data_IF_665765264450
#
_entry.id   IF_665765264450
#
_cell.length_a   1.000
_cell.length_b   1.000
_cell.length_c   1.000
_cell.angle_alpha   90.00
_cell.angle_beta   90.00
_cell.angle_gamma   90.00
#
_symmetry.space_group_name_H-M   'P 1'
#
loop_
_entity.id
_entity.type
_entity.pdbx_description
1 polymer ?
#
# COMPACT_ATOMS: atom_id res chain seq x y z
N UNK A 1 -27.51 20.04 -9.05
CA UNK A 1 -26.45 18.50 -9.05
C UNK A 1 -25.49 19.89 -7.65
N UNK A 2 -25.28 20.71 -7.60
CA UNK A 2 -24.42 20.96 -6.65
C UNK A 2 -24.96 21.10 -5.11
N UNK A 3 -26.13 21.06 -4.81
CA UNK A 3 -26.27 20.27 -3.72
C UNK A 3 -26.57 18.69 -3.56
N UNK A 4 -26.67 18.22 -4.46
CA UNK A 4 -26.99 16.22 -4.55
C UNK A 4 -25.31 15.85 -3.88
N UNK A 5 -25.92 15.34 -2.54
CA UNK A 5 -25.00 14.19 -2.17
C UNK A 5 -24.37 12.96 -3.04
N UNK A 6 -23.48 12.04 -3.06
CA UNK A 6 -23.09 11.12 -4.18
C UNK A 6 -24.10 9.83 -3.96
N UNK A 7 -24.80 9.61 -3.33
CA UNK A 7 -25.73 8.79 -3.51
C UNK A 7 -26.92 9.40 -4.29
N UNK A 8 -27.23 10.47 -3.67
CA UNK A 8 -28.35 10.85 -4.89
C UNK A 8 -27.97 11.57 -5.92
N UNK A 9 -26.75 11.73 -6.12
CA UNK A 9 -25.91 11.85 -7.91
C UNK A 9 -26.19 11.20 -8.49
N UNK A 10 -25.32 10.15 -7.91
CA UNK A 10 -25.68 8.84 -8.98
C UNK A 10 -27.49 8.07 -9.25
N UNK A 11 -28.47 8.24 -8.31
CA UNK A 11 -29.57 8.29 -8.77
C UNK A 11 -30.05 8.78 -9.79
N UNK A 12 -29.88 10.21 -9.63
CA UNK A 12 -30.18 11.53 -10.37
C UNK A 12 -28.77 10.78 -11.90
N UNK A 13 -28.05 10.89 -12.55
CA UNK A 13 -27.22 10.79 -13.37
C UNK A 13 -28.07 9.35 -14.08
N UNK A 14 -28.17 8.04 -13.16
CA UNK A 14 -28.92 7.30 -13.97
C UNK A 14 -30.30 7.37 -14.91
N UNK A 15 -30.96 8.33 -13.99
CA UNK A 15 -32.53 8.22 -14.50
C UNK A 15 -32.12 9.30 -15.74
N UNK A 16 -31.14 10.43 -15.71
CA UNK A 16 -30.45 10.67 -17.01
C UNK A 16 -30.47 9.83 -18.42
N UNK A 17 -29.71 9.36 -17.51
CA UNK A 17 -29.08 8.10 -18.57
C UNK A 17 -30.31 7.17 -19.76
N UNK A 18 -31.59 6.85 -18.91
CA UNK A 18 -32.22 6.71 -19.04
C UNK A 18 -33.48 6.57 -20.43
N UNK A 19 -33.22 8.30 -21.04
CA UNK A 19 -34.07 8.28 -22.21
C UNK A 19 -32.60 9.62 -22.79
N UNK A 20 -33.04 9.25 -24.33
CA UNK A 20 -32.08 9.69 -24.82
C UNK A 20 -32.03 11.41 -24.95
N UNK A 21 -33.45 12.02 -25.14
CA UNK A 21 -33.07 13.64 -24.33
C UNK A 21 -32.78 13.87 -23.20
N UNK A 22 -32.65 13.14 -22.37
CA UNK A 22 -31.98 13.41 -20.85
C UNK A 22 -30.70 12.95 -20.85
N UNK A 23 -30.35 11.96 -22.09
CA UNK A 23 -28.79 11.84 -21.96
C UNK A 23 -28.57 13.37 -22.84
N UNK A 24 -29.19 13.78 -23.46
CA UNK A 24 -28.31 14.74 -24.46
C UNK A 24 -28.31 15.79 -23.51
N UNK A 25 -29.56 16.27 -22.27
CA UNK A 25 -29.27 17.10 -21.26
C UNK A 25 -28.26 16.94 -20.58
N UNK A 26 -27.56 15.66 -19.80
CA UNK A 26 -26.73 15.64 -19.49
C UNK A 26 -25.15 15.62 -19.82
N UNK A 27 -25.63 15.42 -21.27
CA UNK A 27 -23.86 16.33 -22.12
C UNK A 27 -23.63 17.10 -21.89
N UNK A 28 -24.76 18.05 -21.98
CA UNK A 28 -24.81 19.77 -22.19
C UNK A 28 -24.42 19.99 -20.90
N UNK A 29 -24.50 19.54 -19.85
CA UNK A 29 -24.20 19.77 -18.69
C UNK A 29 -22.77 19.26 -18.04
N UNK A 30 -22.29 18.67 -18.86
CA UNK A 30 -20.67 17.90 -18.95
C UNK A 30 -19.89 18.81 -19.91
N UNK A 31 -20.37 19.66 -20.79
CA UNK A 31 -19.73 20.77 -21.95
C UNK A 31 -19.98 22.28 -21.41
N UNK A 32 -21.25 22.14 -20.66
CA UNK A 32 -21.17 23.81 -19.64
C UNK A 32 -20.13 23.48 -18.30
N UNK A 33 -19.89 22.71 -18.01
CA UNK A 33 -18.68 22.73 -16.75
C UNK A 33 -19.51 22.37 -15.27
N UNK A 34 -20.93 22.08 -15.69
CA UNK A 34 -22.13 21.69 -14.55
C UNK A 34 -21.88 20.54 -13.91
N UNK A 35 -21.33 19.56 -14.69
CA UNK A 35 -20.72 18.34 -14.27
C UNK A 35 -19.02 17.93 -14.46
N UNK A 36 -18.73 16.56 -13.95
CA UNK A 36 -17.79 16.83 -14.45
C UNK A 36 -17.61 14.84 -14.89
N UNK A 37 -16.27 14.80 -15.43
CA UNK A 37 -16.82 13.06 -15.82
C UNK A 37 -16.29 12.39 -15.00
N UNK A 38 -15.66 12.70 -13.94
CA UNK A 38 -15.58 12.11 -12.77
C UNK A 38 -16.94 11.75 -11.59
N UNK A 39 -17.60 12.62 -11.95
CA UNK A 39 -19.09 12.40 -11.40
C UNK A 39 -19.82 11.65 -11.85
N UNK A 40 -19.51 10.32 -13.06
CA UNK A 40 -19.72 9.39 -13.93
C UNK A 40 -18.77 7.80 -13.35
N UNK A 41 -20.03 6.96 -12.95
CA UNK A 41 -19.13 5.69 -12.76
C UNK A 41 -18.46 4.90 -13.80
N UNK A 42 -17.44 3.91 -13.56
CA UNK A 42 -17.25 3.63 -14.74
C UNK A 42 -18.16 3.11 -15.91
N UNK A 43 -19.44 2.27 -15.42
CA UNK A 43 -20.60 1.66 -16.01
C UNK A 43 -21.60 2.89 -16.92
N UNK A 44 -21.36 3.34 -16.39
CA UNK A 44 -22.54 5.06 -16.70
C UNK A 44 -21.72 5.39 -17.79
N UNK A 45 -20.11 5.53 -17.95
CA UNK A 45 -19.28 6.17 -18.40
C UNK A 45 -19.01 5.13 -19.89
N UNK A 46 -18.75 3.75 -19.82
CA UNK A 46 -19.09 2.74 -20.85
C UNK A 46 -20.51 3.26 -21.62
N UNK A 47 -21.79 2.85 -20.79
CA UNK A 47 -22.65 3.41 -21.49
C UNK A 47 -23.28 4.45 -22.43
N UNK A 48 -22.59 5.46 -21.61
CA UNK A 48 -22.61 6.88 -22.58
C UNK A 48 -21.95 6.13 -23.53
N UNK A 49 -20.09 6.24 -23.72
CA UNK A 49 -19.31 5.56 -24.56
C UNK A 49 -20.42 4.52 -25.84
N UNK A 50 -21.01 4.04 -25.55
CA UNK A 50 -21.81 2.13 -26.29
C UNK A 50 -23.33 2.73 -26.76
N UNK A 51 -23.50 4.29 -26.74
CA UNK A 51 -25.02 4.86 -26.23
C UNK A 51 -25.42 4.31 -27.57
N UNK A 52 -26.46 3.61 -28.11
CA UNK A 52 -27.10 3.41 -29.18
C UNK A 52 -27.81 4.19 -30.58
N UNK A 53 -27.54 5.51 -29.78
CA UNK A 53 -28.22 7.20 -30.54
C UNK A 53 -26.57 7.39 -30.77
N UNK A 54 -26.15 7.05 -32.13
CA UNK A 54 -24.28 8.08 -32.89
C UNK A 54 -24.29 9.12 -32.65
N UNK A 55 -25.39 10.55 -32.43
CA UNK A 55 -25.10 11.28 -32.06
C UNK A 55 -24.61 11.61 -30.73
N UNK A 56 -24.96 10.60 -30.06
CA UNK A 56 -24.86 10.68 -28.65
C UNK A 56 -23.78 10.14 -28.49
N UNK A 57 -23.33 9.03 -28.78
CA UNK A 57 -22.23 8.17 -28.53
C UNK A 57 -20.98 9.00 -28.80
N UNK A 58 -21.13 9.97 -30.41
CA UNK A 58 -19.72 10.20 -30.61
C UNK A 58 -19.49 11.71 -29.60
N UNK A 59 -20.90 12.09 -29.08
CA UNK A 59 -20.73 13.50 -28.45
C UNK A 59 -19.60 12.94 -26.97
N UNK A 60 -20.46 12.10 -26.40
CA UNK A 60 -19.80 11.05 -25.23
C UNK A 60 -18.28 10.81 -25.57
N UNK A 61 -17.62 10.18 -26.32
CA UNK A 61 -16.90 9.89 -26.77
C UNK A 61 -15.45 11.23 -26.59
N UNK A 62 -15.91 11.93 -27.21
CA UNK A 62 -15.23 13.28 -27.34
C UNK A 62 -15.31 13.88 -25.81
N UNK A 63 -16.04 13.99 -24.83
CA UNK A 63 -16.05 14.47 -23.88
C UNK A 63 -15.73 13.64 -22.69
N UNK A 64 -15.72 12.64 -22.81
CA UNK A 64 -14.74 11.18 -22.16
C UNK A 64 -13.39 11.53 -22.28
N UNK A 65 -12.81 11.46 -24.18
CA UNK A 65 -11.43 11.61 -23.95
C UNK A 65 -11.07 12.96 -23.23
N UNK A 66 -11.61 14.16 -23.13
CA UNK A 66 -11.04 15.42 -23.01
C UNK A 66 -11.09 15.51 -21.53
N UNK A 67 -11.64 14.32 -20.14
CA UNK A 67 -11.33 14.42 -19.53
C UNK A 67 -12.60 15.31 -18.61
N UNK A 68 -13.55 16.25 -19.49
CA UNK A 68 -14.63 16.43 -18.73
C UNK A 68 -14.40 17.65 -17.75
N UNK A 69 -13.15 17.24 -17.49
CA UNK A 69 -12.80 18.83 -16.60
C UNK A 69 -12.35 20.21 -17.36
N UNK A 70 -12.72 21.18 -16.75
CA UNK A 70 -11.65 22.27 -17.71
C UNK A 70 -10.72 22.76 -16.87
N UNK A 71 -9.50 21.88 -17.10
CA UNK A 71 -8.37 22.33 -17.07
C UNK A 71 -7.94 23.38 -16.45
N UNK A 72 -7.61 24.24 -15.45
CA UNK A 72 -6.71 24.96 -15.09
C UNK A 72 -5.49 25.47 -15.99
N UNK A 73 -5.56 26.68 -17.02
CA UNK A 73 -4.74 26.90 -17.43
C UNK A 73 -3.60 27.41 -16.86
N UNK A 74 -3.40 27.67 -15.51
CA UNK A 74 -2.46 28.54 -14.54
C UNK A 74 -1.83 27.15 -14.05
N UNK A 75 -2.82 26.11 -13.70
CA UNK A 75 -2.29 24.68 -13.23
C UNK A 75 -1.76 23.91 -13.68
N UNK A 76 -2.13 23.82 -15.51
CA UNK A 76 -1.61 23.00 -16.51
C UNK A 76 -0.02 23.75 -17.03
N UNK A 77 0.09 24.60 -17.09
CA UNK A 77 1.50 25.79 -17.24
C UNK A 77 2.41 25.43 -15.88
N UNK A 78 2.04 25.02 -15.08
CA UNK A 78 2.59 24.96 -14.17
C UNK A 78 2.99 23.22 -13.65
N UNK A 79 2.12 22.37 -14.29
CA UNK A 79 2.27 20.81 -14.64
C UNK A 79 3.67 20.69 -15.14
N UNK A 80 3.39 21.49 -16.84
CA UNK A 80 4.19 21.65 -17.69
C UNK A 80 5.69 22.32 -17.47
N UNK A 81 5.47 23.24 -16.66
CA UNK A 81 7.11 23.52 -16.28
C UNK A 81 7.88 22.91 -15.00
N UNK A 82 7.21 21.84 -14.55
CA UNK A 82 7.30 20.91 -13.54
C UNK A 82 7.67 19.76 -14.00
N UNK A 83 7.19 19.36 -14.93
CA UNK A 83 7.50 17.96 -15.58
C UNK A 83 8.63 17.43 -15.40
N UNK A 84 9.70 18.19 -16.17
CA UNK A 84 11.23 18.27 -16.02
C UNK A 84 11.50 17.21 -14.96
N UNK A 85 11.42 17.63 -13.72
CA UNK A 85 11.35 17.09 -12.30
C UNK A 85 11.40 15.94 -11.96
N UNK A 86 10.38 15.35 -12.89
CA UNK A 86 10.23 13.75 -12.33
C UNK A 86 10.89 12.81 -13.48
N UNK A 87 12.26 13.51 -13.73
CA UNK A 87 13.35 12.67 -14.90
C UNK A 87 14.17 12.65 -13.47
N UNK A 88 14.42 13.74 -12.27
CA UNK A 88 15.16 14.05 -11.35
C UNK A 88 15.29 12.62 -10.49
N UNK A 89 16.35 12.28 -10.07
CA UNK A 89 16.37 11.09 -8.88
C UNK A 89 16.46 11.97 -7.34
N UNK A 90 15.34 11.24 -6.70
CA UNK A 90 15.29 11.87 -5.73
C UNK A 90 15.85 11.02 -4.21
N UNK A 91 16.09 12.20 -3.12
CA UNK A 91 16.80 11.32 -1.91
C UNK A 91 15.48 10.69 -1.14
N UNK A 92 15.51 9.60 -0.89
CA UNK A 92 14.50 8.73 -0.57
C UNK A 92 14.09 9.43 0.86
N UNK A 93 15.00 8.90 1.57
CA UNK A 93 14.65 9.69 3.52
C UNK A 93 14.12 11.20 3.93
N UNK A 94 14.66 12.09 2.64
CA UNK A 94 13.93 13.53 2.62
C UNK A 94 12.86 13.56 2.01
N UNK A 95 12.10 12.63 1.07
CA UNK A 95 11.19 12.25 0.86
C UNK A 95 9.95 11.46 1.54
N UNK A 96 10.38 10.81 2.56
CA UNK A 96 9.75 10.35 3.56
C UNK A 96 8.90 11.33 4.16
N UNK A 97 10.83 12.41 4.82
CA UNK A 97 9.90 13.28 5.36
C UNK A 97 9.31 14.28 5.32
N UNK A 98 9.41 14.55 4.06
CA UNK A 98 8.41 15.47 3.55
C UNK A 98 6.91 14.88 3.25
N UNK A 99 6.37 13.50 3.35
CA UNK A 99 5.42 12.95 2.87
C UNK A 99 4.61 13.18 4.39
N UNK A 100 5.49 12.62 5.29
CA UNK A 100 5.51 12.66 6.66
C UNK A 100 4.85 13.98 7.00
N UNK A 101 5.37 15.30 6.83
CA UNK A 101 5.26 16.22 7.12
C UNK A 101 3.40 16.96 6.57
N UNK A 102 3.54 16.44 5.29
CA UNK A 102 2.91 17.40 4.26
C UNK A 102 1.53 16.34 4.00
N UNK A 103 1.78 15.16 3.75
CA UNK A 103 1.00 14.17 3.12
C UNK A 103 0.27 13.39 4.31
N UNK A 104 0.82 12.98 5.32
CA UNK A 104 0.50 12.03 6.10
C UNK A 104 -1.06 12.50 6.98
N UNK A 105 -0.67 13.98 7.03
CA UNK A 105 -2.16 14.41 7.50
C UNK A 105 -3.22 13.75 7.19
N UNK A 106 -3.25 13.64 5.62
CA UNK A 106 -4.58 13.40 5.20
C UNK A 106 -4.50 11.96 4.79
N UNK A 107 -3.48 11.71 4.09
CA UNK A 107 -3.14 10.38 3.71
C UNK A 107 -2.40 8.73 4.10
N UNK A 108 -2.81 8.24 4.39
CA UNK A 108 -1.83 6.84 4.33
C UNK A 108 -1.47 6.65 3.13
N UNK A 109 0.09 5.94 4.03
CA UNK A 109 1.36 4.88 2.60
C UNK A 109 1.79 4.03 3.58
N UNK A 110 1.87 2.99 3.39
CA UNK A 110 2.52 1.84 3.84
C UNK A 110 2.64 1.79 5.16
N UNK A 111 1.32 1.62 5.74
CA UNK A 111 0.97 1.76 7.01
C UNK A 111 0.99 3.04 7.83
N UNK A 112 1.61 4.37 7.63
CA UNK A 112 1.57 5.04 7.97
C UNK A 112 0.64 6.51 7.65
N UNK A 113 0.19 7.32 9.01
CA UNK A 113 -1.28 8.33 8.49
C UNK A 113 -2.03 8.30 8.47
N UNK A 114 -2.75 8.50 8.25
CA UNK A 114 -4.48 8.88 8.42
C UNK A 114 -5.23 8.84 6.95
N UNK A 115 -6.67 8.25 7.25
CA UNK A 115 -7.50 8.17 6.33
C UNK A 115 -8.51 9.57 6.16
N UNK A 116 -7.86 10.35 5.67
CA UNK A 116 -9.02 10.89 4.98
C UNK A 116 -9.04 11.39 3.80
N UNK A 117 -7.67 11.61 2.91
CA UNK A 117 -7.63 11.13 1.61
C UNK A 117 -7.57 9.62 1.75
N UNK A 118 -7.82 9.63 -0.02
CA UNK A 118 -7.05 8.27 -0.36
C UNK A 118 -5.81 7.17 0.19
N UNK A 119 -6.03 6.15 0.32
CA UNK A 119 -4.71 5.32 1.22
C UNK A 119 -3.50 4.84 -0.20
N UNK A 120 -2.61 5.90 -0.90
CA UNK A 120 -1.73 5.28 -1.64
C UNK A 120 -0.80 4.80 -1.79
N UNK A 121 -1.04 4.12 -0.98
CA UNK A 121 0.28 2.65 -0.75
C UNK A 121 0.16 1.88 -2.05
N UNK A 122 -1.17 1.65 -2.40
CA UNK A 122 -1.30 1.40 -3.89
C UNK A 122 -0.78 1.64 -5.43
N UNK A 123 -0.52 3.47 -5.06
CA UNK A 123 -0.28 3.86 -6.30
C UNK A 123 0.72 4.35 -6.36
N UNK A 124 1.49 3.33 -6.10
CA UNK A 124 3.39 3.45 -5.95
C UNK A 124 3.58 2.82 -7.20
N UNK A 125 2.87 2.42 -8.09
CA UNK A 125 2.71 1.49 -9.17
C UNK A 125 2.85 2.73 -10.17
N UNK A 126 2.20 3.47 -10.33
CA UNK A 126 2.48 5.13 -11.19
C UNK A 126 3.45 5.73 -11.26
N UNK A 127 4.24 6.42 -12.72
CA UNK A 127 5.38 6.83 -13.12
C UNK A 127 4.98 8.61 -12.26
N UNK A 128 6.31 8.55 -11.78
CA UNK A 128 6.58 10.45 -11.08
C UNK A 128 5.56 11.45 -11.92
N UNK A 129 5.76 11.09 -13.15
CA UNK A 129 5.03 12.23 -13.85
C UNK A 129 3.20 12.35 -13.56
N UNK A 130 2.65 11.10 -13.15
CA UNK A 130 1.40 11.34 -12.87
C UNK A 130 1.25 11.39 -11.72
N UNK A 131 2.15 11.30 -10.95
CA UNK A 131 2.29 11.62 -9.19
C UNK A 131 2.15 12.98 -9.34
N UNK A 132 3.11 13.61 -10.02
CA UNK A 132 3.44 15.03 -10.15
C UNK A 132 2.00 16.20 -10.29
N UNK A 133 1.28 15.68 -11.67
CA UNK A 133 -0.16 16.01 -11.80
C UNK A 133 -1.01 16.33 -10.79
N UNK A 134 -1.46 14.99 -10.10
CA UNK A 134 -2.63 14.77 -9.02
C UNK A 134 -1.87 15.80 -7.71
N UNK A 135 -0.20 15.50 -7.59
CA UNK A 135 -0.44 16.68 -6.36
C UNK A 135 -0.38 18.41 -6.47
N UNK A 136 0.13 18.78 -7.97
CA UNK A 136 0.16 20.04 -8.06
C UNK A 136 -0.94 20.54 -9.33
N UNK A 137 -2.19 19.60 -9.36
CA UNK A 137 -3.66 19.97 -9.47
C UNK A 137 -4.32 18.78 -9.59
N UNK A 138 -4.96 18.69 -7.86
CA UNK A 138 -5.85 17.93 -7.48
C UNK A 138 -7.19 18.35 -6.85
N UNK A 139 -7.41 19.13 -7.62
CA UNK A 139 -8.46 19.35 -8.97
C UNK A 139 -9.03 18.91 -9.95
N UNK A 140 -7.85 18.74 -10.85
CA UNK A 140 -8.04 17.53 -12.17
C UNK A 140 -8.92 16.67 -12.30
N UNK A 141 -9.03 15.93 -11.75
CA UNK A 141 -9.67 14.31 -11.77
C UNK A 141 -10.26 14.25 -10.06
N UNK A 142 -11.20 15.35 -9.51
CA UNK A 142 -11.76 15.02 -7.66
C UNK A 142 -12.89 13.72 -8.07
N UNK A 143 -12.72 13.08 -8.07
CA UNK A 143 -13.79 11.87 -7.84
C UNK A 143 -15.04 12.16 -6.64
N UNK A 144 -16.04 12.20 -6.61
CA UNK A 144 -17.27 12.63 -6.09
C UNK A 144 -17.58 12.58 -4.46
N UNK A 145 -16.39 11.46 -3.41
CA UNK A 145 -16.41 11.19 -2.57
C UNK A 145 -15.01 12.08 -1.80
N UNK A 146 -13.93 12.55 -2.58
CA UNK A 146 -12.96 13.64 -1.86
C UNK A 146 -13.15 15.12 -2.71
N UNK A 147 -14.79 15.40 -2.86
CA UNK A 147 -14.66 16.98 -2.76
C UNK A 147 -15.41 17.03 -1.48
N UNK A 148 -15.03 18.70 -1.82
CA UNK A 148 -15.07 19.65 -0.50
C UNK A 148 -16.33 19.71 -0.19
N UNK A 149 -17.30 19.67 0.76
CA UNK A 149 -18.95 20.40 1.35
C UNK A 149 -18.81 21.01 2.65
N UNK A 150 -19.45 22.24 2.14
CA UNK A 150 -19.88 23.40 3.13
C UNK A 150 -20.77 23.07 3.62
N UNK A 151 -21.57 22.40 4.95
CA UNK A 151 -22.48 22.72 5.32
C UNK A 151 -22.70 23.99 6.25
N UNK A 152 -24.15 25.05 6.13
CA UNK A 152 -24.36 25.81 6.82
C UNK A 152 -25.54 24.71 7.50
N UNK A 153 -25.41 25.17 9.24
CA UNK A 153 -26.29 24.89 10.06
C UNK A 153 -27.70 25.64 10.06
N UNK A 154 -28.88 25.21 10.99
CA UNK A 154 -29.77 26.08 11.27
C UNK A 154 -29.20 27.35 12.19
N UNK A 155 -28.76 27.16 12.91
CA UNK A 155 -27.89 28.00 13.96
C UNK A 155 -26.80 28.57 14.00
N UNK A 156 -26.45 28.82 12.02
CA UNK A 156 -25.47 29.61 11.57
C UNK A 156 -24.09 29.23 11.50
N UNK A 157 -23.87 27.73 12.01
CA UNK A 157 -22.43 27.37 11.95
C UNK A 157 -22.55 27.03 10.77
N UNK A 158 -20.91 27.57 10.09
CA UNK A 158 -20.15 26.89 8.87
C UNK A 158 -19.83 25.54 9.20
N UNK A 159 -19.38 24.60 8.21
CA UNK A 159 -18.75 23.51 8.57
C UNK A 159 -18.57 23.00 7.09
N UNK A 160 -16.99 22.61 6.75
CA UNK A 160 -16.49 22.66 5.72
C UNK A 160 -15.64 21.06 6.22
N UNK A 161 -15.60 20.32 5.09
CA UNK A 161 -15.26 18.91 5.15
C UNK A 161 -15.68 17.64 3.92
N UNK A 162 -14.75 16.35 4.03
CA UNK A 162 -15.56 15.52 2.88
C UNK A 162 -16.47 14.69 3.40
N UNK A 163 -17.43 14.21 2.66
CA UNK A 163 -18.50 13.75 3.46
C UNK A 163 -18.36 12.30 3.44
N UNK A 164 -17.89 11.50 4.86
CA UNK A 164 -17.58 10.62 4.90
C UNK A 164 -18.40 9.35 4.70
N UNK A 165 -19.71 9.49 5.24
CA UNK A 165 -21.27 8.54 6.01
C UNK A 165 -21.91 9.90 5.55
N UNK A 166 -22.62 9.08 4.80
CA UNK A 166 -24.33 9.93 4.71
C UNK A 166 -25.85 8.88 4.78
N UNK A 167 -26.79 9.33 5.79
CA UNK A 167 -27.70 8.48 5.92
C UNK A 167 -28.51 9.06 5.68
N UNK A 168 -30.06 8.76 6.08
CA UNK A 168 -31.33 9.54 5.78
C UNK A 168 -31.49 10.29 6.51
N UNK A 169 -31.18 10.17 7.22
CA UNK A 169 -31.45 11.06 8.64
C UNK A 169 -29.85 12.36 9.19
N UNK A 170 -28.89 11.98 8.60
CA UNK A 170 -27.70 12.76 9.09
C UNK A 170 -26.61 12.68 8.04
N UNK A 171 -25.77 13.40 7.51
CA UNK A 171 -24.36 13.51 7.54
C UNK A 171 -23.31 13.19 7.95
N UNK A 172 -21.88 12.91 7.82
CA UNK A 172 -20.74 13.19 8.73
C UNK A 172 -19.57 13.41 7.77
N UNK A 173 -19.29 15.07 8.11
CA UNK A 173 -18.44 15.62 7.34
C UNK A 173 -16.98 14.79 8.11
N UNK A 174 -15.56 14.79 7.51
CA UNK A 174 -14.35 15.23 8.40
C UNK A 174 -13.58 16.26 7.52
N UNK A 175 -13.17 16.87 8.32
CA UNK A 175 -12.70 18.06 8.14
C UNK A 175 -10.89 18.22 7.77
N UNK A 176 -10.45 19.09 7.56
CA UNK A 176 -9.11 18.86 7.37
C UNK A 176 -8.51 18.97 8.74
N UNK A 177 -8.37 18.86 9.41
CA UNK A 177 -8.16 18.67 11.25
C UNK A 177 -8.17 17.02 11.63
N UNK A 178 -8.69 16.14 10.89
CA UNK A 178 -9.28 14.83 10.57
C UNK A 178 -10.30 14.54 11.50
N UNK A 179 -11.21 15.80 12.28
CA UNK A 179 -12.59 15.99 13.02
C UNK A 179 -13.75 15.17 12.22
N UNK A 180 -14.37 13.99 12.97
CA UNK A 180 -15.34 14.11 12.48
C UNK A 180 -16.94 15.17 13.00
N UNK A 181 -17.79 15.32 12.00
CA UNK A 181 -18.53 16.23 12.44
C UNK A 181 -19.94 16.02 11.77
N UNK A 182 -21.22 15.07 12.73
CA UNK A 182 -21.78 14.49 12.33
C UNK A 182 -23.07 15.37 12.36
N UNK A 183 -24.04 15.73 11.61
CA UNK A 183 -25.16 16.72 10.99
C UNK A 183 -25.84 15.97 11.16
N UNK A 184 -27.09 16.46 12.02
CA UNK A 184 -28.53 15.66 11.24
C UNK A 184 -29.12 16.57 10.46
N UNK A 185 -29.76 16.00 9.55
CA UNK A 185 -30.00 16.54 8.08
C UNK A 185 -31.40 17.88 8.40
N UNK A 186 -31.80 17.42 9.20
CA UNK A 186 -32.91 18.39 9.88
C UNK A 186 -32.24 19.66 10.57
N UNK A 187 -30.98 19.87 10.88
CA UNK A 187 -30.50 21.00 11.35
C UNK A 187 -29.26 21.78 10.14
N UNK A 188 -29.68 20.89 8.28
CA UNK A 188 -28.42 21.47 7.72
C UNK A 188 -29.29 22.72 6.94
N UNK A 189 -29.10 24.04 7.11
CA UNK A 189 -29.96 24.77 6.02
C UNK A 189 -29.43 24.67 4.62
N UNK A 190 -28.34 24.63 4.18
CA UNK A 190 -27.45 24.66 3.42
C UNK A 190 -26.65 23.74 3.40
N UNK A 191 -26.23 22.78 2.16
CA UNK A 191 -25.28 21.95 1.97
C UNK A 191 -25.05 22.29 0.66
N UNK A 192 -23.48 22.18 0.15
CA UNK A 192 -22.84 23.17 -0.98
C UNK A 192 -21.91 22.03 -1.12
N UNK A 193 -21.44 21.47 -2.34
CA UNK A 193 -20.55 20.25 -2.98
C UNK A 193 -19.44 21.66 -3.91
N UNK A 194 -18.11 22.02 -3.30
CA UNK A 194 -17.22 22.03 -3.70
C UNK A 194 -16.75 21.62 -5.15
N UNK A 195 -16.54 22.61 -6.34
CA UNK A 195 -15.77 21.83 -7.31
C UNK A 195 -14.25 21.74 -7.15
N UNK A 196 -14.05 21.99 -6.17
CA UNK A 196 -12.37 21.91 -5.42
C UNK A 196 -12.52 20.52 -4.90
N UNK A 197 -10.99 20.19 -4.96
CA UNK A 197 -10.70 18.80 -3.78
C UNK A 197 -10.65 19.33 -2.49
N UNK A 198 -10.80 18.46 -1.60
CA UNK A 198 -10.43 18.82 -0.43
C UNK A 198 -8.56 18.79 -0.21
N UNK A 199 -8.00 18.40 -0.68
CA UNK A 199 -6.62 18.50 -0.98
C UNK A 199 -6.27 19.67 -1.60
N UNK A 200 -5.11 20.78 -0.73
CA UNK A 200 -5.05 21.87 -0.86
C UNK A 200 -3.91 22.25 -2.13
N UNK A 201 -4.20 23.24 -2.60
CA UNK A 201 -3.10 23.01 -3.88
C UNK A 201 -1.83 24.36 -3.36
N UNK A 202 -0.93 24.39 -4.13
CA UNK A 202 0.44 25.50 -3.72
C UNK A 202 1.41 24.47 -2.82
N UNK A 203 1.33 23.53 -2.75
CA UNK A 203 2.17 22.37 -2.29
C UNK A 203 3.47 23.10 -2.51
N UNK A 204 4.12 23.03 -3.94
CA UNK A 204 4.80 23.40 -4.98
C UNK A 204 5.83 24.47 -3.87
N UNK A 205 4.95 25.43 -3.74
CA UNK A 205 5.76 26.78 -3.15
C UNK A 205 6.72 26.26 -1.55
N UNK A 206 5.78 25.26 -1.12
CA UNK A 206 5.92 25.16 0.15
C UNK A 206 7.15 23.83 0.01
N UNK A 207 7.15 23.00 -0.72
CA UNK A 207 8.26 22.03 -0.72
C UNK A 207 9.13 22.46 -1.68
N UNK A 208 9.28 23.25 -2.34
CA UNK A 208 10.13 23.80 -3.61
C UNK A 208 10.41 22.58 -4.76
N UNK A 209 11.53 22.53 -5.31
CA UNK A 209 11.58 21.84 -6.77
C UNK A 209 12.44 20.55 -5.74
N UNK A 210 13.44 20.55 -5.30
CA UNK A 210 14.13 19.26 -4.38
C UNK A 210 12.88 18.81 -3.53
N UNK A 211 11.88 19.32 -2.66
CA UNK A 211 11.60 18.60 -1.40
C UNK A 211 10.18 17.53 -2.90
N UNK A 212 9.91 18.69 -3.83
CA UNK A 212 8.94 17.79 -4.82
C UNK A 212 9.71 16.88 -5.37
N UNK A 213 10.63 16.51 -5.74
CA UNK A 213 11.61 15.62 -6.74
C UNK A 213 11.98 14.30 -5.91
N UNK A 214 12.03 14.30 -4.54
CA UNK A 214 12.35 13.73 -3.13
C UNK A 214 10.79 13.33 -2.92
N UNK A 215 10.09 13.85 -2.53
CA UNK A 215 8.44 13.30 -2.51
C UNK A 215 8.47 12.36 -4.09
N UNK A 216 8.52 12.62 -4.79
CA UNK A 216 8.51 12.21 -5.84
C UNK A 216 9.04 10.84 -6.46
N UNK A 217 10.24 10.79 -5.84
CA UNK A 217 11.10 9.49 -5.44
C UNK A 217 10.21 8.67 -4.17
N UNK A 218 9.89 9.29 -2.80
CA UNK A 218 9.32 8.04 -2.69
C UNK A 218 7.99 7.85 -2.09
N UNK A 219 7.22 8.19 -3.27
CA UNK A 219 6.01 7.40 -3.64
C UNK A 219 6.21 6.71 -4.90
N UNK A 220 7.46 6.99 -5.60
CA UNK A 220 7.00 5.87 -6.99
C UNK A 220 8.54 4.76 -6.71
N UNK A 221 8.91 5.25 -5.87
CA UNK A 221 10.71 4.52 -5.59
C UNK A 221 10.02 2.85 -4.81
N UNK A 222 9.63 1.86 -5.44
CA UNK A 222 10.10 0.50 -4.82
C UNK A 222 11.32 0.62 -4.45
N UNK A 223 11.40 0.64 -3.30
CA UNK A 223 12.74 0.72 -2.40
C UNK A 223 13.92 0.07 -3.01
N UNK A 224 15.58 0.86 -2.72
CA UNK A 224 16.36 -0.24 -3.17
C UNK A 224 15.91 -1.57 -1.99
N UNK A 225 14.91 -1.34 -1.42
CA UNK A 225 14.30 -2.90 -1.01
C UNK A 225 13.00 -2.61 -0.43
N UNK A 226 11.92 -3.53 -0.88
CA UNK A 226 11.01 -3.50 -0.66
C UNK A 226 10.63 -5.05 0.11
N UNK A 227 10.09 -4.27 1.65
CA UNK A 227 9.40 -5.52 2.04
C UNK A 227 8.27 -6.15 1.68
N UNK A 228 7.87 -7.54 1.96
CA UNK A 228 7.01 -8.08 1.32
C UNK A 228 5.98 -8.19 2.92
N UNK A 229 4.58 -8.21 2.60
CA UNK A 229 3.56 -7.91 3.09
C UNK A 229 3.88 -10.01 3.78
N UNK A 230 4.44 -9.70 4.71
CA UNK A 230 4.58 -11.56 5.30
C UNK A 230 3.03 -11.82 5.98
N UNK A 231 2.25 -10.88 6.94
CA UNK A 231 1.33 -10.73 7.72
C UNK A 231 0.48 -11.22 6.65
N UNK A 232 0.11 -11.35 5.26
CA UNK A 232 -1.10 -12.14 4.62
C UNK A 232 -0.82 -13.94 4.70
N UNK A 233 0.41 -14.14 5.17
CA UNK A 233 0.63 -15.93 5.27
C UNK A 233 1.20 -16.10 6.92
N UNK A 234 1.13 -15.48 7.41
CA UNK A 234 1.47 -15.80 8.82
C UNK A 234 1.07 -16.77 9.52
N UNK A 235 1.49 -17.61 10.43
CA UNK A 235 0.91 -18.48 10.69
C UNK A 235 1.27 -18.94 12.12
N UNK A 236 1.77 -17.98 12.74
CA UNK A 236 2.20 -17.88 14.27
C UNK A 236 2.33 -16.68 15.03
N UNK A 237 1.37 -16.60 16.12
CA UNK A 237 1.93 -15.47 16.75
C UNK A 237 3.10 -15.31 17.98
N UNK A 238 3.92 -14.91 17.95
CA UNK A 238 5.45 -15.08 18.02
C UNK A 238 5.29 -14.24 19.59
N UNK A 239 4.83 -13.33 20.19
CA UNK A 239 4.27 -12.83 21.46
C UNK A 239 3.67 -13.73 22.49
N UNK A 240 3.32 -15.17 21.42
CA UNK A 240 2.81 -16.24 23.01
C UNK A 240 3.77 -17.93 22.32
N UNK A 241 3.63 -18.41 23.32
CA UNK A 241 4.77 -19.85 23.24
C UNK A 241 3.81 -20.22 21.94
N UNK A 242 5.05 -20.57 21.47
CA UNK A 242 5.23 -20.95 19.77
C UNK A 242 5.44 -22.58 19.84
N UNK A 243 5.52 -23.26 20.95
CA UNK A 243 6.13 -24.62 20.66
C UNK A 243 5.16 -25.43 21.42
N UNK A 244 5.08 -25.40 22.50
CA UNK A 244 3.82 -26.58 23.79
C UNK A 244 3.24 -26.03 24.33
N UNK A 245 3.00 -24.60 24.62
CA UNK A 245 1.82 -23.91 25.38
C UNK A 245 1.94 -22.31 24.66
N UNK A 246 0.44 -21.92 24.40
CA UNK A 246 0.48 -20.36 23.88
C UNK A 246 0.48 -19.22 25.18
N UNK A 247 0.54 -19.93 26.91
CA UNK A 247 1.01 -19.31 27.92
C UNK A 247 2.42 -19.25 28.38
N UNK A 248 2.93 -20.19 27.71
CA UNK A 248 4.48 -20.35 27.82
C UNK A 248 5.29 -19.00 27.69
N UNK A 249 5.86 -18.44 28.33
CA UNK A 249 6.63 -17.03 28.49
C UNK A 249 7.80 -17.18 27.89
N UNK A 250 8.48 -18.60 27.86
CA UNK A 250 9.89 -18.97 27.40
C UNK A 250 9.62 -18.90 25.97
N UNK A 251 9.22 -19.09 25.64
CA UNK A 251 8.96 -19.54 23.67
C UNK A 251 8.34 -18.67 23.13
N UNK A 252 9.13 -17.37 22.92
CA UNK A 252 8.37 -16.12 22.60
C UNK A 252 9.37 -14.82 21.73
N UNK A 253 9.16 -14.91 20.73
CA UNK A 253 10.25 -13.53 20.03
C UNK A 253 9.58 -12.68 20.32
N UNK A 254 9.73 -11.56 20.72
CA UNK A 254 9.37 -10.10 21.04
C UNK A 254 10.18 -9.42 21.12
N UNK A 255 9.81 -8.16 19.66
CA UNK A 255 10.40 -7.18 19.50
C UNK A 255 10.20 -5.84 20.53
N UNK A 256 11.53 -5.10 20.61
CA UNK A 256 10.92 -3.99 21.78
C UNK A 256 10.12 -2.60 20.46
N UNK A 257 9.75 -3.17 19.75
CA UNK A 257 8.93 -2.30 18.43
C UNK A 257 8.43 -2.77 17.13
N UNK A 258 7.06 -3.00 16.85
CA UNK A 258 6.72 -3.56 15.49
C UNK A 258 7.11 -2.50 14.52
N UNK A 259 6.68 -3.05 12.97
CA UNK A 259 6.71 -2.15 12.18
C UNK A 259 8.13 -1.81 11.47
N UNK A 260 8.71 -1.45 10.84
CA UNK A 260 10.01 -1.26 10.04
C UNK A 260 11.61 -1.24 10.89
N UNK A 261 11.70 -2.30 11.15
CA UNK A 261 13.25 -2.22 11.50
C UNK A 261 14.30 -2.84 10.74
N UNK A 262 15.39 -2.57 10.64
CA UNK A 262 16.93 -1.79 10.16
C UNK A 262 18.17 -3.29 10.69
N UNK A 263 18.11 -4.04 9.86
CA UNK A 263 19.46 -4.56 9.79
C UNK A 263 20.78 -4.17 8.53
N UNK A 264 21.79 -3.55 8.44
CA UNK A 264 22.72 -3.57 7.62
C UNK A 264 22.25 -2.88 6.50
N UNK A 265 21.22 -1.33 6.88
CA UNK A 265 20.33 -1.21 6.00
C UNK A 265 19.21 -1.24 5.18
N UNK A 266 19.29 -2.99 5.55
CA UNK A 266 18.16 -3.32 5.00
C UNK A 266 16.96 -3.20 5.53
N UNK A 267 15.76 -2.69 5.15
CA UNK A 267 14.58 -2.60 6.16
C UNK A 267 13.38 -3.58 6.03
N UNK A 268 13.03 -3.97 7.56
CA UNK A 268 12.04 -5.49 7.49
C UNK A 268 10.87 -5.10 8.03
N UNK A 269 10.19 -5.22 7.47
CA UNK A 269 8.24 -5.17 8.09
C UNK A 269 8.14 -5.86 9.31
N UNK A 270 8.08 -5.53 10.19
CA UNK A 270 7.55 -6.46 11.65
C UNK A 270 5.96 -6.04 11.36
N UNK A 271 5.49 -7.41 11.58
CA UNK A 271 4.25 -7.43 11.78
C UNK A 271 3.38 -6.89 12.98
N UNK A 272 2.80 -6.43 13.39
CA UNK A 272 2.15 -6.11 14.79
C UNK A 272 1.37 -7.15 15.15
N UNK A 273 1.76 -8.59 16.28
CA UNK A 273 0.68 -9.30 16.47
C UNK A 273 -0.78 -8.80 17.23
N UNK A 274 -0.92 -7.09 17.19
CA UNK A 274 -2.57 -6.47 17.86
C UNK A 274 -2.41 -7.39 19.20
N UNK A 275 -1.60 -6.67 19.95
CA UNK A 275 -1.32 -7.77 21.50
C UNK A 275 -1.31 -9.05 21.60
N UNK A 276 -1.18 -9.67 20.46
CA UNK A 276 -1.41 -11.45 19.97
C UNK A 276 -2.50 -11.96 19.64
N UNK A 277 -3.44 -10.99 18.90
CA UNK A 277 -4.69 -11.73 18.23
C UNK A 277 -4.63 -11.79 16.71
N UNK A 278 -3.47 -11.05 16.05
CA UNK A 278 -2.84 -11.12 15.09
C UNK A 278 -1.74 -12.30 14.78
N UNK A 279 -1.73 -13.37 13.97
CA UNK A 279 0.08 -13.86 13.60
C UNK A 279 0.57 -13.03 13.08
N UNK A 280 2.02 -13.05 13.25
CA UNK A 280 2.78 -11.92 12.90
C UNK A 280 4.48 -12.54 12.47
N UNK A 281 4.42 -13.83 12.15
CA UNK A 281 5.57 -14.68 11.52
C UNK A 281 5.14 -15.88 10.98
N UNK A 282 6.23 -16.57 10.06
CA UNK A 282 5.67 -17.55 9.32
C UNK A 282 6.62 -19.07 10.66
N UNK A 283 5.99 -19.58 10.69
CA UNK A 283 6.57 -21.09 11.42
C UNK A 283 6.06 -21.91 10.55
N UNK A 284 6.25 -23.20 9.91
CA UNK A 284 6.17 -24.13 9.09
C UNK A 284 6.22 -25.35 10.59
N UNK A 285 5.93 -26.50 9.55
CA UNK A 285 5.20 -28.35 10.64
C UNK A 285 6.82 -28.37 11.01
N UNK A 286 7.01 -28.65 12.13
CA UNK A 286 7.45 -30.09 12.88
C UNK A 286 6.90 -31.26 13.17
N UNK A 287 7.09 -32.36 13.29
CA UNK A 287 7.19 -33.78 14.65
C UNK A 287 7.25 -33.21 15.50
N UNK A 288 7.81 -32.24 16.35
CA UNK A 288 7.78 -31.97 17.64
C UNK A 288 7.31 -31.06 18.64
N UNK A 289 6.94 -30.93 19.93
CA UNK A 289 5.90 -30.26 20.15
C UNK A 289 4.24 -30.33 19.94
N UNK A 290 3.30 -29.36 20.67
CA UNK A 290 1.88 -29.37 20.25
C UNK A 290 1.71 -28.34 19.46
N UNK A 291 2.02 -27.19 19.13
CA UNK A 291 2.00 -26.67 17.94
C UNK A 291 2.26 -26.63 16.63
N UNK A 292 3.74 -26.99 16.30
CA UNK A 292 4.44 -26.87 15.39
C UNK A 292 3.98 -28.17 14.42
N UNK A 293 3.29 -29.19 14.58
CA UNK A 293 2.40 -30.20 14.13
C UNK A 293 1.44 -30.07 13.40
N UNK A 294 1.02 -28.81 13.53
CA UNK A 294 -0.57 -28.27 13.18
C UNK A 294 -0.11 -27.05 11.84
N UNK A 295 1.18 -26.58 12.26
CA UNK A 295 1.64 -25.79 11.24
C UNK A 295 1.49 -26.19 10.20
N UNK A 296 1.63 -25.66 8.51
CA UNK A 296 1.37 -25.80 6.98
C UNK A 296 2.99 -26.09 6.75
N UNK A 297 3.00 -27.12 6.08
CA UNK A 297 4.16 -27.51 5.20
C UNK A 297 4.84 -26.42 4.23
N UNK A 298 3.73 -26.02 4.11
CA UNK A 298 4.56 -24.94 2.87
C UNK A 298 3.38 -23.41 2.80
N UNK A 299 4.01 -22.56 3.00
CA UNK A 299 3.45 -20.92 2.49
C UNK A 299 3.89 -20.47 1.48
N UNK A 300 2.87 -19.43 0.35
CA UNK A 300 3.52 -18.91 -0.70
C UNK A 300 2.99 -17.39 -0.01
N UNK A 301 4.03 -16.48 -0.55
CA UNK A 301 4.47 -15.03 -0.40
C UNK A 301 4.60 -14.75 -1.64
N UNK A 302 3.47 -13.38 -2.40
CA UNK A 302 3.59 -12.73 -3.37
C UNK A 302 4.78 -12.39 -3.53
N UNK A 303 5.37 -12.07 -4.45
CA UNK A 303 6.72 -11.32 -4.78
C UNK A 303 6.48 -10.42 -6.31
N UNK A 304 6.00 -10.72 -7.44
CA UNK A 304 5.56 -10.40 -8.50
C UNK A 304 6.65 -9.21 -9.00
N UNK A 305 8.23 -9.28 -8.69
CA UNK A 305 8.79 -8.56 -9.36
C UNK A 305 10.25 -9.54 -9.74
N UNK A 306 11.11 -9.13 -10.81
CA UNK A 306 11.88 -9.53 -10.66
C UNK A 306 13.07 -9.00 -9.52
N UNK A 307 14.35 -9.60 -9.31
CA UNK A 307 14.57 -9.96 -7.45
C UNK A 307 16.19 -9.63 -8.11
N UNK A 308 17.52 -9.31 -7.52
CA UNK A 308 18.48 -9.50 -7.43
C UNK A 308 19.20 -10.35 -5.77
N UNK A 309 18.12 -10.56 -5.03
CA UNK A 309 18.61 -10.68 -3.82
C UNK A 309 17.65 -10.10 -2.51
N UNK A 310 16.98 -11.69 -1.92
CA UNK A 310 16.27 -11.81 -0.90
C UNK A 310 16.70 -11.84 0.52
N UNK A 311 16.32 -10.64 1.08
CA UNK A 311 16.66 -11.00 2.44
C UNK A 311 16.15 -11.42 3.58
N UNK A 312 16.19 -12.06 3.98
CA UNK A 312 15.39 -12.96 5.41
C UNK A 312 15.82 -12.66 6.84
N UNK A 313 15.03 -11.74 7.51
CA UNK A 313 14.61 -12.30 8.70
C UNK A 313 14.28 -13.25 9.63
N UNK A 314 15.06 -13.96 10.29
CA UNK A 314 14.91 -15.42 10.11
C UNK A 314 16.03 -16.75 10.42
N UNK A 315 15.95 -17.14 10.06
CA UNK A 315 17.30 -17.96 10.35
C UNK A 315 17.93 -19.06 11.49
N UNK A 316 16.23 -18.78 12.25
CA UNK A 316 16.24 -19.72 13.33
C UNK A 316 15.19 -20.84 13.09
N UNK A 317 15.33 -21.85 14.04
CA UNK A 317 14.15 -22.57 14.23
C UNK A 317 14.05 -23.29 15.80
N UNK A 318 13.01 -23.66 15.88
CA UNK A 318 12.91 -24.82 17.37
C UNK A 318 13.95 -26.20 17.00
N UNK A 319 14.52 -26.54 18.01
CA UNK A 319 15.12 -27.55 17.94
C UNK A 319 16.39 -27.72 16.75
N UNK A 320 16.92 -26.53 16.55
CA UNK A 320 17.79 -26.72 15.38
C UNK A 320 19.16 -26.67 16.11
N UNK A 321 20.23 -26.81 15.26
CA UNK A 321 21.85 -26.51 16.05
C UNK A 321 21.90 -25.47 17.03
N UNK A 322 22.73 -25.56 17.66
CA UNK A 322 23.13 -25.10 18.59
C UNK A 322 24.77 -24.46 18.61
N UNK A 323 25.17 -24.47 17.40
CA UNK A 323 26.55 -24.17 16.62
C UNK A 323 26.65 -24.72 15.87
N UNK A 324 27.94 -24.78 14.63
CA UNK A 324 28.00 -25.22 13.42
C UNK A 324 28.10 -26.76 13.22
N UNK A 325 26.92 -27.23 12.17
CA UNK A 325 27.13 -28.65 11.63
C UNK A 325 26.36 -28.42 10.46
N UNK A 326 26.77 -29.66 9.79
CA UNK A 326 26.17 -30.23 8.82
C UNK A 326 24.38 -31.29 8.65
N UNK A 327 23.53 -30.31 9.24
CA UNK A 327 22.45 -30.66 9.69
C UNK A 327 21.60 -31.32 8.23
N UNK A 328 20.36 -31.88 8.52
CA UNK A 328 19.45 -31.87 7.40
C UNK A 328 19.12 -30.42 7.02
N UNK A 329 18.04 -30.36 6.19
CA UNK A 329 17.37 -28.92 5.42
C UNK A 329 16.34 -28.72 6.06
N UNK A 330 16.47 -27.66 6.48
CA UNK A 330 15.38 -26.91 7.66
C UNK A 330 14.29 -26.26 6.57
N UNK A 331 14.42 -25.59 6.04
CA UNK A 331 13.35 -25.38 5.10
C UNK A 331 13.72 -25.17 3.60
N UNK A 332 13.18 -25.15 2.58
CA UNK A 332 13.41 -24.41 1.23
C UNK A 332 13.37 -23.66 1.04
N UNK A 333 13.78 -22.27 0.39
CA UNK A 333 12.93 -20.97 -0.10
C UNK A 333 13.02 -21.43 -1.40
N UNK A 334 11.84 -21.86 -2.30
CA UNK A 334 11.08 -21.94 -3.16
C UNK A 334 10.79 -20.59 -4.79
N UNK A 335 11.85 -20.53 -5.21
CA UNK A 335 11.09 -19.12 -6.16
C UNK A 335 10.22 -20.03 -7.42
N UNK A 336 8.97 -19.30 -7.20
CA UNK A 336 8.31 -19.52 -8.64
C UNK A 336 8.20 -18.19 -9.49
N UNK A 337 8.69 -18.91 -10.90
CA UNK A 337 8.80 -17.79 -11.68
C UNK A 337 7.58 -17.72 -12.95
N UNK A 338 7.59 -16.03 -13.05
CA UNK A 338 6.24 -16.61 -13.96
C UNK A 338 6.09 -17.01 -15.62
N UNK A 339 7.47 -17.80 -16.08
CA UNK A 339 7.13 -18.69 -16.96
C UNK A 339 7.25 -19.85 -16.52
N UNK A 340 6.84 -20.28 -15.32
CA UNK A 340 6.59 -22.05 -14.51
C UNK A 340 7.78 -22.28 -14.56
N UNK A 341 8.97 -22.00 -14.22
CA UNK A 341 9.88 -22.55 -13.87
C UNK A 341 10.35 -22.43 -12.17
N UNK A 342 11.35 -22.98 -11.60
CA UNK A 342 11.30 -23.19 -9.98
C UNK A 342 12.49 -23.19 -9.85
N UNK A 343 12.80 -22.58 -8.31
CA UNK A 343 14.71 -22.67 -8.07
C UNK A 343 14.27 -22.81 -6.39
N UNK A 344 15.10 -23.97 -6.26
CA UNK A 344 15.42 -24.34 -4.60
C UNK A 344 16.63 -23.54 -4.11
N UNK A 345 16.56 -22.83 -2.80
CA UNK A 345 17.44 -22.76 -2.12
C UNK A 345 17.45 -23.02 -0.91
N UNK A 346 17.77 -24.74 -0.66
CA UNK A 346 17.65 -25.15 0.51
C UNK A 346 18.68 -24.01 2.07
N UNK A 347 17.86 -24.10 2.72
CA UNK A 347 18.36 -23.75 4.58
C UNK A 347 18.78 -24.56 5.05
N UNK A 348 20.32 -25.10 5.53
CA UNK A 348 20.59 -26.06 6.00
C UNK A 348 20.75 -25.97 7.89
N UNK A 349 20.51 -26.46 8.29
CA UNK A 349 20.44 -26.48 10.08
C UNK A 349 21.88 -26.79 10.32
N UNK A 350 22.13 -25.69 11.28
CA UNK A 350 24.01 -25.47 11.43
C UNK A 350 24.50 -24.61 10.66
N UNK A 351 23.87 -24.38 9.58
CA UNK A 351 24.55 -23.58 8.44
C UNK A 351 24.07 -22.06 8.48
N UNK A 352 22.58 -22.34 7.79
CA UNK A 352 22.03 -20.96 7.59
C UNK A 352 21.02 -20.70 9.01
N UNK A 353 20.72 -21.84 9.44
CA UNK A 353 19.37 -22.17 10.66
C UNK A 353 20.03 -22.37 12.04
N UNK A 354 19.79 -21.98 13.20
CA UNK A 354 20.32 -22.02 14.34
C UNK A 354 19.15 -21.89 15.46
N UNK A 355 19.35 -22.38 16.48
CA UNK A 355 18.09 -22.50 17.30
C UNK A 355 18.12 -20.97 18.06
N UNK A 356 16.52 -20.78 18.15
CA UNK A 356 16.42 -19.73 18.80
C UNK A 356 16.24 -19.17 20.19
N UNK A 357 16.59 -20.46 21.42
CA UNK A 357 16.50 -20.31 22.08
C UNK A 357 17.96 -19.19 23.14
N UNK A 358 18.90 -19.69 22.32
CA UNK A 358 20.17 -18.75 22.48
C UNK A 358 21.28 -17.79 21.84
N UNK A 359 22.01 -17.47 21.40
CA UNK A 359 23.37 -17.35 20.26
C UNK A 359 23.72 -18.17 20.10
N UNK A 360 23.74 -18.48 18.90
CA UNK A 360 24.31 -19.50 18.80
C UNK A 360 25.37 -19.18 17.09
N UNK A 361 26.18 -18.75 16.86
CA UNK A 361 26.73 -18.66 15.33
C UNK A 361 26.71 -20.30 14.18
N UNK A 362 26.64 -19.37 13.55
CA UNK A 362 26.49 -20.50 11.72
C UNK A 362 26.86 -19.79 10.84
N UNK A 363 27.35 -20.76 10.08
CA UNK A 363 28.90 -19.81 9.03
C UNK A 363 27.56 -18.93 8.28
N UNK A 364 26.24 -19.48 7.45
CA UNK A 364 25.88 -18.81 6.17
C UNK A 364 24.51 -17.68 6.76
N UNK A 365 24.32 -17.48 7.93
CA UNK A 365 23.40 -16.67 8.75
C UNK A 365 24.48 -15.77 9.48
N UNK A 366 23.54 -14.49 9.77
CA UNK A 366 24.21 -13.49 11.07
C UNK A 366 23.30 -13.27 11.89
N UNK A 367 23.92 -12.76 13.38
CA UNK A 367 23.10 -12.51 14.40
C UNK A 367 22.21 -11.20 13.88
N UNK A 368 20.98 -11.15 14.19
CA UNK A 368 20.32 -9.61 13.39
C UNK A 368 19.72 -9.03 14.53
N UNK A 369 19.16 -9.64 15.29
CA UNK A 369 18.39 -8.98 17.03
C UNK A 369 18.54 -10.47 18.23
N UNK A 370 18.81 -9.64 19.48
CA UNK A 370 19.03 -10.58 20.60
C UNK A 370 17.53 -9.91 21.06
N UNK A 371 16.82 -10.97 21.36
CA UNK A 371 15.42 -10.81 22.09
C UNK A 371 15.04 -11.73 23.18
N UNK A 372 16.16 -10.59 24.69
CA UNK A 372 16.04 -11.36 25.73
C UNK A 372 16.61 -12.68 25.92
N UNK A 373 18.11 -12.78 25.12
CA UNK A 373 18.65 -13.86 25.17
C UNK A 373 17.93 -14.77 23.85
N UNK A 374 17.31 -14.39 23.09
CA UNK A 374 17.03 -15.39 22.43
C UNK A 374 17.45 -14.74 21.03
N UNK A 375 17.53 -15.59 19.91
CA UNK A 375 17.47 -14.70 18.54
C UNK A 375 16.91 -14.72 17.59
N UNK A 376 17.67 -14.19 16.42
CA UNK A 376 16.75 -13.56 15.46
C UNK A 376 18.00 -13.48 14.51
N UNK A 377 17.76 -14.18 13.53
CA UNK A 377 19.06 -14.33 12.56
C UNK A 377 18.84 -13.61 11.03
N UNK A 378 19.95 -13.14 10.44
CA UNK A 378 19.96 -12.76 8.61
C UNK A 378 20.39 -13.95 7.52
N UNK A 379 19.72 -13.71 6.74
CA UNK A 379 20.78 -14.35 5.97
C UNK A 379 20.19 -13.43 4.45
N UNK A 380 20.74 -13.91 2.95
CA UNK A 380 20.43 -13.18 2.25
C UNK A 380 20.28 -14.24 0.87
N UNK A 381 19.73 -14.61 0.05
CA UNK A 381 19.33 -15.38 -1.25
C UNK A 381 19.40 -14.26 -2.50
N UNK A 382 20.60 -15.09 -3.01
CA UNK A 382 20.51 -14.15 -4.31
C UNK A 382 20.52 -15.47 -5.64
N UNK A 383 18.78 -14.66 -6.09
CA UNK A 383 18.07 -15.81 -7.68
C UNK A 383 19.43 -15.95 -8.44
N UNK A 384 19.43 -17.21 -9.51
CA UNK A 384 20.01 -17.61 -10.16
C UNK A 384 19.55 -16.42 -11.50
N UNK A 385 18.44 -16.33 -11.31
CA UNK A 385 17.78 -15.65 -12.49
C UNK A 385 17.27 -14.57 -12.28
N UNK A 386 18.10 -13.47 -12.06
CA UNK A 386 17.75 -12.21 -11.61
C UNK A 386 17.02 -11.33 -12.20
N UNK A 387 17.08 -11.42 -13.04
CA UNK A 387 16.60 -10.59 -14.50
C UNK A 387 14.66 -10.78 -14.38
N UNK A 388 14.63 -11.96 -14.03
CA UNK A 388 13.29 -12.92 -14.52
C UNK A 388 12.35 -12.65 -13.35
N UNK A 389 10.69 -12.51 -13.63
CA UNK A 389 9.78 -12.24 -12.44
C UNK A 389 9.41 -13.62 -12.03
N UNK A 390 9.84 -13.11 -10.41
CA UNK A 390 9.36 -14.29 -9.79
C UNK A 390 7.85 -13.89 -9.28
N UNK A 391 6.95 -14.86 -9.64
CA UNK A 391 5.68 -14.99 -8.52
C UNK A 391 5.42 -14.92 -7.27
N UNK A 392 5.74 -16.01 -6.95
CA UNK A 392 6.06 -16.51 -5.75
C UNK A 392 6.88 -16.52 -4.80
N UNK A 393 7.51 -16.54 -3.60
CA UNK A 393 8.76 -16.87 -2.68
C UNK A 393 7.89 -18.27 -1.91
N UNK A 394 7.87 -19.47 -2.14
CA UNK A 394 7.58 -20.61 -1.20
C UNK A 394 8.33 -20.88 0.01
N UNK A 395 7.91 -20.80 0.96
CA UNK A 395 8.43 -21.70 2.35
C UNK A 395 8.55 -22.79 2.45
N UNK A 396 8.84 -24.04 1.82
CA UNK A 396 8.92 -25.33 2.16
C UNK A 396 9.53 -26.22 2.92
N UNK A 397 8.86 -27.14 3.83
CA UNK A 397 9.36 -27.46 4.92
C UNK A 397 9.29 -29.17 4.11
N UNK A 398 10.58 -29.31 4.11
CA UNK A 398 11.01 -30.69 3.10
C UNK A 398 10.69 -31.91 4.37
N UNK A 399 11.04 -31.98 5.58
CA UNK A 399 10.95 -32.78 6.59
C UNK A 399 11.84 -32.62 7.91
N UNK A 400 12.17 -33.53 8.77
CA UNK A 400 13.01 -33.40 9.70
C UNK A 400 12.21 -32.72 11.44
N UNK A 401 13.09 -32.73 12.41
CA UNK A 401 12.48 -32.00 13.33
C UNK A 401 12.45 -30.54 13.78
N UNK A 402 13.25 -30.00 13.27
CA UNK A 402 13.23 -28.78 13.46
C UNK A 402 12.22 -27.34 12.66
N UNK A 403 11.66 -26.58 13.26
CA UNK A 403 10.45 -26.22 13.31
C UNK A 403 11.32 -24.17 13.07
N UNK A 404 11.51 -24.33 11.89
CA UNK A 404 11.89 -23.06 10.79
C UNK A 404 11.07 -21.70 11.08
N UNK A 405 11.35 -20.55 11.25
CA UNK A 405 10.40 -19.36 11.57
C UNK A 405 11.12 -18.10 10.83
N UNK A 406 10.27 -17.62 9.86
CA UNK A 406 10.11 -16.08 9.26
C UNK A 406 9.76 -15.00 9.47
N UNK A 407 10.41 -13.90 10.10
CA UNK A 407 10.10 -12.78 10.64
C UNK A 407 9.44 -11.92 10.26
N UNK A 408 10.02 -11.87 8.91
CA UNK A 408 9.98 -10.59 7.41
C UNK A 408 11.11 -11.44 6.37
N UNK A 409 10.15 -10.64 5.66
CA UNK A 409 10.99 -10.49 3.88
C UNK A 409 11.16 -9.76 3.14
N UNK A 410 12.34 -9.47 2.84
CA UNK A 410 12.65 -7.56 2.42
C UNK A 410 13.09 -8.27 0.80
N UNK A 411 13.11 -8.20 -0.42
CA UNK A 411 13.58 -8.42 -1.85
C UNK A 411 14.14 -7.08 -2.33
N UNK A 412 15.21 -6.93 -2.67
CA UNK A 412 16.13 -6.14 -3.63
C UNK A 412 15.43 -6.31 -4.95
N UNK A 413 15.10 -5.46 -5.62
CA UNK A 413 14.40 -5.46 -7.37
C UNK A 413 15.61 -5.44 -8.11
N UNK A 414 15.44 -6.04 -8.78
CA UNK A 414 16.61 -6.21 -9.99
C UNK A 414 16.61 -4.75 -10.94
N UNK A 415 17.58 -3.98 -10.94
CA UNK A 415 17.74 -2.95 -11.66
C UNK A 415 19.43 -3.12 -12.96
N UNK A 416 18.49 -3.20 -14.23
CA UNK A 416 19.03 -3.05 -15.00
C UNK A 416 19.94 -2.68 -15.52
N UNK A 417 21.62 -2.84 -15.52
CA UNK A 417 22.73 -1.84 -15.99
C UNK A 417 22.18 -0.94 -16.68
N UNK A 418 21.83 0.49 -16.95
CA UNK A 418 21.60 1.46 -18.17
C UNK A 418 23.45 1.57 -18.19
N UNK A 419 23.56 1.39 -19.41
CA UNK A 419 24.94 1.64 -20.02
C UNK A 419 25.63 3.19 -19.91
N UNK A 420 26.20 3.11 -19.11
CA UNK A 420 26.96 4.79 -18.77
C UNK A 420 26.92 5.62 -20.51
N UNK A 421 26.56 6.53 -20.79
CA UNK A 421 26.83 7.10 -21.84
C UNK A 421 28.41 7.36 -22.15
#
# INVERSE_FOLDING_TARGET
MPTATPTLRVAVVQTLLSRPAMTEALLRGLEAGGLSVSDLSALQRQTLSDHPDTKLRETSRRLLQSGGSQVDPNRQRLVEQKLPLTQRTGDFDSGKAVFTKNCATCHKYQGEGNVVGPDLTGMSVHPKSEWLIHILDPSRSVESNYRLYTALTVDGVVINGILATESLTSIELVDAQAKRHTILRENIEQLVASRKSAMPEGLEETLGDQGLVDLLEFLTTKGEYVPLPLGQVATVVTTKGMFYGRESPIERLVFPAWGIQTFNNVPFMLVDPQNGTANNAVMLHSPNGDLPPKMPKSVMLPCETAVSRIHLLGGVAGWAAQGPRDGGVSMIVRLHYVDGAKEDHPLVDGRHVADYIGKFDVPDSQLAFDLNGRQVRYLAIEPKRPSDVIKFIEFVKPGGPTAPIVMAVTVQPYKAEVPRP
#
